data_IF_808174809926
#
_entry.id   IF_808174809926
#
_cell.length_a   1.000
_cell.length_b   1.000
_cell.length_c   1.000
_cell.angle_alpha   90.00
_cell.angle_beta   90.00
_cell.angle_gamma   90.00
#
_symmetry.space_group_name_H-M   'P 1'
#
loop_
_entity.id
_entity.type
_entity.pdbx_description
1 polymer ?
#
# COMPACT_ATOMS: atom_id res chain seq x y z
N UNK A 1 -8.30 14.65 26.84
CA UNK A 1 -8.77 13.63 26.01
C UNK A 1 -8.54 12.13 26.52
N UNK A 2 -9.51 11.29 26.88
CA UNK A 2 -8.84 9.60 26.63
C UNK A 2 -8.77 9.03 25.23
N UNK A 3 -8.86 7.76 25.08
CA UNK A 3 -8.44 7.18 23.88
C UNK A 3 -10.09 7.23 23.32
N UNK A 4 -11.00 7.10 24.09
CA UNK A 4 -12.67 6.53 23.37
C UNK A 4 -12.93 7.89 23.01
N UNK A 5 -12.59 9.34 23.81
CA UNK A 5 -12.87 10.44 22.92
C UNK A 5 -12.00 10.76 21.86
N UNK A 6 -10.80 10.46 21.42
CA UNK A 6 -9.86 10.45 20.46
C UNK A 6 -11.08 9.46 19.22
N UNK A 7 -11.10 8.04 19.43
CA UNK A 7 -11.96 7.74 17.99
C UNK A 7 -12.94 7.85 18.13
N UNK A 8 -13.90 8.60 19.10
CA UNK A 8 -15.13 8.93 18.61
C UNK A 8 -15.24 10.32 17.67
N UNK A 9 -13.90 11.16 18.36
CA UNK A 9 -13.81 12.38 17.30
C UNK A 9 -13.24 12.07 15.76
N UNK A 10 -12.01 11.01 15.91
CA UNK A 10 -11.82 10.43 14.63
C UNK A 10 -13.05 9.64 13.38
N UNK A 11 -13.60 8.93 14.71
CA UNK A 11 -14.88 8.47 13.65
C UNK A 11 -15.82 9.95 13.04
N UNK A 12 -15.96 10.98 13.87
CA UNK A 12 -16.68 11.95 12.92
C UNK A 12 -16.10 12.67 12.05
N UNK A 13 -14.74 12.94 12.18
CA UNK A 13 -13.76 13.68 10.99
C UNK A 13 -13.50 12.56 9.80
N UNK A 14 -14.09 11.27 9.58
CA UNK A 14 -13.69 10.41 9.04
C UNK A 14 -12.47 9.69 8.49
N UNK A 15 -11.49 10.07 9.76
CA UNK A 15 -10.19 9.42 9.96
C UNK A 15 -10.44 8.13 10.31
N UNK A 16 -11.59 7.63 11.00
CA UNK A 16 -11.22 6.32 11.47
C UNK A 16 -11.06 5.02 9.86
N UNK A 17 -9.48 4.18 10.11
CA UNK A 17 -8.88 3.15 9.49
C UNK A 17 -10.23 2.07 9.14
N UNK A 18 -10.38 1.84 7.84
CA UNK A 18 -11.03 1.21 7.73
C UNK A 18 -11.29 -0.11 8.03
N UNK A 19 -9.74 -1.13 8.51
CA UNK A 19 -9.94 -2.51 9.58
C UNK A 19 -11.05 -2.15 11.01
N UNK A 20 -11.33 -0.67 11.92
CA UNK A 20 -11.47 -0.27 12.74
C UNK A 20 -13.10 -0.27 12.62
N UNK A 21 -13.55 0.21 11.40
CA UNK A 21 -14.81 1.14 11.22
C UNK A 21 -15.65 -0.02 11.53
N UNK A 22 -15.78 -1.10 10.59
CA UNK A 22 -16.85 -2.12 11.40
C UNK A 22 -16.89 -2.39 12.83
N UNK A 23 -16.08 -2.43 13.37
CA UNK A 23 -15.73 -2.93 14.76
C UNK A 23 -16.87 -1.94 15.75
N UNK A 24 -16.19 -0.89 15.29
CA UNK A 24 -16.82 0.53 16.22
C UNK A 24 -18.58 0.71 15.48
N UNK A 25 -18.76 0.46 14.29
CA UNK A 25 -20.01 0.48 13.69
C UNK A 25 -21.10 -0.45 14.81
N UNK A 26 -20.58 -1.85 14.89
CA UNK A 26 -21.07 -2.65 15.73
C UNK A 26 -21.33 -2.46 17.19
N UNK A 27 -20.34 -2.16 17.37
CA UNK A 27 -20.08 -1.17 19.11
C UNK A 27 -21.36 -0.23 18.69
N UNK A 28 -21.50 0.35 18.23
CA UNK A 28 -22.30 1.28 18.05
C UNK A 28 -23.96 1.17 17.98
N UNK A 29 -24.11 -0.06 17.44
CA UNK A 29 -25.47 -0.75 17.34
C UNK A 29 -25.94 -0.85 18.74
N UNK A 30 -25.07 -2.08 19.27
CA UNK A 30 -25.07 -2.53 20.44
C UNK A 30 -25.07 -1.66 21.39
N UNK A 31 -24.55 -0.62 21.51
CA UNK A 31 -24.04 0.62 22.47
C UNK A 31 -25.36 2.08 22.53
N UNK A 32 -26.54 1.68 23.38
CA UNK A 32 -27.20 3.12 23.33
C UNK A 32 -26.21 4.35 23.75
N UNK A 33 -25.56 4.11 25.41
CA UNK A 33 -24.83 5.09 25.76
C UNK A 33 -23.45 5.84 24.88
N UNK A 34 -22.67 4.38 23.77
CA UNK A 34 -21.63 5.34 22.82
C UNK A 34 -22.37 5.68 21.72
N UNK A 35 -23.53 5.45 21.45
CA UNK A 35 -24.43 6.23 20.45
C UNK A 35 -24.32 7.71 20.75
N UNK A 36 -24.68 7.97 22.39
CA UNK A 36 -24.87 9.30 22.89
C UNK A 36 -24.22 9.73 22.53
N UNK A 37 -22.59 9.43 23.22
CA UNK A 37 -21.47 9.98 23.28
C UNK A 37 -21.29 10.38 21.95
N UNK A 38 -21.25 9.52 20.81
CA UNK A 38 -21.20 10.07 19.34
C UNK A 38 -21.98 11.27 18.91
N UNK A 39 -22.94 11.23 19.09
CA UNK A 39 -23.85 12.41 18.95
C UNK A 39 -23.39 13.69 19.42
N UNK A 40 -23.40 13.75 20.94
CA UNK A 40 -22.21 15.06 21.67
C UNK A 40 -21.42 15.20 20.86
N UNK A 41 -20.09 14.25 20.58
CA UNK A 41 -19.31 14.97 19.90
C UNK A 41 -19.65 15.24 18.56
N UNK A 42 -20.50 14.52 17.41
CA UNK A 42 -20.45 15.81 16.60
C UNK A 42 -21.68 17.11 16.88
N UNK A 43 -22.37 17.35 17.90
CA UNK A 43 -22.97 18.26 17.87
C UNK A 43 -22.05 19.21 18.36
N UNK A 44 -20.88 18.95 19.12
CA UNK A 44 -19.90 19.66 19.20
C UNK A 44 -19.25 20.30 18.58
N UNK A 45 -18.75 19.29 17.66
CA UNK A 45 -17.50 19.95 16.24
C UNK A 45 -19.00 20.38 15.46
N UNK A 46 -19.97 20.11 15.20
CA UNK A 46 -20.63 21.19 14.49
C UNK A 46 -21.11 22.56 14.81
N UNK A 47 -20.92 22.54 16.34
CA UNK A 47 -20.78 24.30 16.78
C UNK A 47 -19.35 24.93 16.55
N UNK A 48 -18.29 24.14 16.93
CA UNK A 48 -17.26 24.39 16.37
C UNK A 48 -17.06 24.72 14.81
N UNK A 49 -17.54 23.97 13.48
CA UNK A 49 -17.40 24.36 12.72
C UNK A 49 -18.15 25.40 11.87
N UNK A 50 -19.22 25.70 12.77
CA UNK A 50 -20.36 26.74 12.75
C UNK A 50 -19.45 28.71 13.02
N UNK A 51 -18.46 28.05 13.92
CA UNK A 51 -17.44 29.74 14.08
C UNK A 51 -16.66 29.64 13.50
N UNK A 52 -16.21 28.77 12.32
CA UNK A 52 -15.18 29.24 11.74
C UNK A 52 -16.08 30.14 10.18
N UNK A 53 -14.71 30.66 9.77
CA UNK A 53 -15.35 31.18 8.16
C UNK A 53 -15.76 30.07 7.04
N UNK A 54 -16.74 30.38 6.49
CA UNK A 54 -17.25 29.10 5.52
C UNK A 54 -16.14 28.56 4.80
N UNK A 55 -16.08 27.36 4.66
CA UNK A 55 -15.10 26.80 3.79
C UNK A 55 -15.20 27.17 2.65
N UNK A 56 -13.83 27.31 1.37
CA UNK A 56 -14.36 28.23 -0.14
C UNK A 56 -15.13 27.13 -0.50
N UNK A 57 -15.93 26.75 -1.32
CA UNK A 57 -16.60 26.00 -1.68
C UNK A 57 -16.07 24.74 -2.94
N UNK A 58 -15.05 25.36 -3.45
CA UNK A 58 -14.25 24.40 -3.90
C UNK A 58 -12.55 24.63 -3.46
N UNK A 59 -11.70 24.07 -3.38
CA UNK A 59 -10.18 23.37 -3.22
C UNK A 59 -9.82 24.77 -3.93
N UNK A 60 -8.70 25.35 -3.39
CA UNK A 60 -7.80 26.52 -4.10
C UNK A 60 -7.09 25.62 -4.95
N UNK A 61 -7.58 26.35 -6.34
CA UNK A 61 -6.66 26.24 -7.53
C UNK A 61 -5.54 24.96 -7.28
N UNK A 62 -5.34 26.17 -6.71
CA UNK A 62 -3.16 25.49 -6.68
C UNK A 62 -3.69 23.89 -5.31
N UNK A 63 -4.09 24.14 -4.15
CA UNK A 63 -4.23 23.25 -3.92
C UNK A 63 -5.02 21.82 -4.66
N UNK A 64 -5.96 22.02 -5.02
CA UNK A 64 -5.97 21.11 -6.14
C UNK A 64 -5.13 20.21 -7.19
N UNK A 65 -4.34 21.27 -7.86
CA UNK A 65 -3.48 20.62 -8.79
C UNK A 65 -2.36 20.30 -8.05
N UNK A 66 -1.96 20.75 -6.59
CA UNK A 66 -1.13 19.98 -5.85
C UNK A 66 -1.61 18.65 -5.42
N UNK A 67 -2.46 18.23 -4.92
CA UNK A 67 -3.26 17.35 -4.56
C UNK A 67 -3.82 16.07 -5.81
N UNK A 68 -4.14 16.77 -7.06
CA UNK A 68 -3.97 15.83 -8.26
C UNK A 68 -2.53 15.24 -8.71
N UNK A 69 -1.66 16.01 -8.54
CA UNK A 69 0.14 16.05 -8.99
C UNK A 69 0.58 14.67 -7.76
N UNK A 70 0.02 14.62 -6.52
CA UNK A 70 0.27 13.61 -5.31
C UNK A 70 0.03 12.46 -6.09
N UNK A 71 -1.28 12.54 -6.47
CA UNK A 71 -1.91 11.13 -6.41
C UNK A 71 -1.80 10.70 -7.86
N UNK A 72 -1.24 11.55 -8.99
CA UNK A 72 -0.80 11.07 -10.36
C UNK A 72 1.16 10.84 -10.20
N UNK A 73 1.97 11.23 -9.39
CA UNK A 73 2.17 10.81 -9.01
C UNK A 73 3.21 9.76 -7.87
N UNK A 74 4.52 9.69 -8.14
CA UNK A 74 5.22 8.94 -7.15
C UNK A 74 5.12 9.09 -5.53
N UNK A 75 4.67 10.10 -5.18
CA UNK A 75 4.34 10.67 -3.95
C UNK A 75 3.18 9.95 -3.22
N UNK A 76 2.24 9.37 -4.22
CA UNK A 76 1.20 8.80 -3.58
C UNK A 76 1.70 7.36 -3.05
N UNK A 77 2.83 7.08 -3.60
CA UNK A 77 3.24 5.86 -2.54
C UNK A 77 3.86 6.33 -1.29
N UNK A 78 4.09 7.65 -0.90
CA UNK A 78 4.87 7.51 0.74
C UNK A 78 3.90 7.24 2.13
N UNK A 79 2.49 6.96 1.69
CA UNK A 79 2.19 5.93 3.16
C UNK A 79 3.31 4.30 3.19
N UNK A 80 3.87 4.02 2.36
CA UNK A 80 4.83 2.71 2.44
C UNK A 80 6.13 3.05 2.78
N UNK A 81 6.54 4.21 2.73
CA UNK A 81 7.99 4.21 2.83
C UNK A 81 9.01 3.69 3.93
N UNK A 82 8.09 3.60 5.46
CA UNK A 82 8.39 3.23 6.38
C UNK A 82 8.82 1.76 6.42
N UNK A 83 7.78 1.09 5.42
CA UNK A 83 7.75 -0.42 5.71
C UNK A 83 8.58 -0.94 4.65
N UNK A 84 8.93 -0.38 3.12
CA UNK A 84 9.82 0.16 2.31
C UNK A 84 11.39 0.03 3.08
N UNK A 85 11.44 0.64 3.80
CA UNK A 85 12.64 1.35 4.71
C UNK A 85 13.00 0.30 5.08
N UNK A 86 12.29 -1.10 6.23
CA UNK A 86 12.95 -2.00 6.50
C UNK A 86 13.06 -2.90 5.87
N UNK A 87 12.11 -3.50 4.67
CA UNK A 87 12.79 -4.46 3.85
C UNK A 87 14.07 -4.00 2.95
N UNK A 88 14.02 -2.99 2.58
CA UNK A 88 15.32 -2.56 1.72
C UNK A 88 16.50 -2.32 2.47
N UNK A 89 16.34 -1.96 4.07
CA UNK A 89 17.49 -1.50 4.49
C UNK A 89 17.67 -0.16 4.28
N UNK A 90 17.27 0.62 3.78
CA UNK A 90 17.52 2.07 3.28
C UNK A 90 16.78 3.22 4.69
N UNK A 91 17.35 4.36 4.35
CA UNK A 91 16.84 5.03 4.93
C UNK A 91 15.34 5.71 4.09
N UNK A 92 14.60 6.16 5.33
CA UNK A 92 13.26 6.46 4.07
C UNK A 92 13.89 7.67 3.38
N UNK A 93 14.36 8.52 3.26
CA UNK A 93 14.55 10.02 2.44
C UNK A 93 14.93 9.01 0.90
N UNK A 94 15.58 7.61 1.09
CA UNK A 94 16.18 7.45 0.50
C UNK A 94 14.95 6.09 -0.77
N UNK A 95 14.11 6.04 0.03
CA UNK A 95 12.65 5.57 -0.52
C UNK A 95 11.95 6.11 -1.04
N UNK A 96 11.76 7.13 -0.83
CA UNK A 96 11.25 9.29 -1.20
C UNK A 96 11.71 9.16 -2.33
N UNK A 97 13.02 8.92 -2.69
CA UNK A 97 13.96 9.71 -3.69
C UNK A 97 13.36 8.45 -5.08
N UNK A 98 13.48 7.22 -4.61
CA UNK A 98 13.16 6.36 -5.75
C UNK A 98 11.41 6.13 -6.28
N UNK A 99 10.78 6.92 -5.08
CA UNK A 99 9.64 7.03 -5.65
C UNK A 99 9.26 7.96 -6.47
N UNK A 100 9.88 9.17 -6.64
CA UNK A 100 9.90 10.20 -7.53
C UNK A 100 10.40 9.54 -8.76
N UNK A 101 11.06 8.24 -8.67
CA UNK A 101 11.31 7.84 -10.21
C UNK A 101 10.94 6.56 -11.07
N UNK A 102 9.59 6.39 -9.68
CA UNK A 102 8.96 4.97 -10.52
C UNK A 102 7.98 5.43 -11.20
N UNK A 103 7.73 6.51 -11.55
CA UNK A 103 6.55 6.42 -13.12
C UNK A 103 7.53 7.18 -13.98
N UNK A 104 8.64 7.14 -14.28
CA UNK A 104 9.48 7.14 -15.42
C UNK A 104 9.85 6.11 -16.51
N UNK A 105 9.28 6.04 -17.32
CA UNK A 105 9.56 4.14 -18.03
C UNK A 105 10.93 4.14 -18.60
N UNK A 106 11.52 5.43 -18.77
CA UNK A 106 13.08 4.93 -18.54
C UNK A 106 14.16 4.25 -18.17
N UNK A 107 13.69 4.32 -16.40
CA UNK A 107 13.62 3.72 -15.66
C UNK A 107 13.89 1.90 -15.35
N UNK A 108 12.93 1.60 -16.57
CA UNK A 108 12.71 0.16 -16.22
C UNK A 108 12.82 0.05 -17.78
N UNK A 109 13.62 -1.67 -17.48
CA UNK A 109 13.68 -2.53 -18.39
C UNK A 109 12.88 -3.76 -18.51
N UNK A 110 13.12 -5.00 -19.52
CA UNK A 110 12.04 -5.60 -19.40
C UNK A 110 12.62 -6.88 -18.27
N UNK A 111 11.61 -7.50 -17.62
CA UNK A 111 11.64 -8.66 -17.10
C UNK A 111 11.92 -9.89 -17.36
N UNK A 112 11.85 -10.36 -16.51
CA UNK A 112 12.17 -12.45 -16.81
C UNK A 112 10.64 -12.74 -17.97
N UNK A 113 9.77 -11.89 -17.69
CA UNK A 113 8.57 -12.70 -18.56
C UNK A 113 8.33 -11.68 -19.79
N UNK A 114 7.73 -11.59 -20.52
CA UNK A 114 7.01 -10.73 -21.30
C UNK A 114 5.88 -10.07 -20.32
N UNK A 115 5.76 -8.65 -20.77
CA UNK A 115 5.14 -7.72 -20.24
C UNK A 115 5.24 -7.19 -18.66
N UNK A 116 6.15 -7.73 -17.92
CA UNK A 116 6.90 -7.52 -17.11
C UNK A 116 8.07 -6.62 -17.19
N UNK A 117 8.03 -6.10 -15.78
CA UNK A 117 9.29 -4.53 -16.47
C UNK A 117 9.29 -4.38 -14.87
N UNK A 118 11.00 -3.80 -14.84
CA UNK A 118 11.40 -4.08 -13.40
C UNK A 118 12.32 -2.92 -13.33
N UNK A 119 12.14 -1.98 -12.39
CA UNK A 119 13.31 -0.90 -12.28
C UNK A 119 14.23 -1.15 -10.96
N UNK A 120 15.08 -1.86 -11.48
CA UNK A 120 16.64 -2.34 -10.33
C UNK A 120 16.84 -1.28 -9.56
N UNK A 121 17.03 -1.18 -8.07
CA UNK A 121 18.03 -0.31 -7.34
C UNK A 121 18.76 -1.16 -5.80
N UNK A 122 19.78 -0.67 -5.64
CA UNK A 122 20.60 -1.23 -4.83
C UNK A 122 19.90 -0.51 -3.36
N UNK A 123 19.68 -1.80 -2.89
CA UNK A 123 19.55 -1.94 -1.22
C UNK A 123 20.73 -1.59 -0.58
N UNK A 124 20.18 -1.12 0.97
CA UNK A 124 21.15 -1.06 2.27
C UNK A 124 21.95 -2.49 2.44
N UNK A 125 22.99 -2.32 3.86
CA UNK A 125 23.27 -3.73 3.71
C UNK A 125 22.76 -5.21 4.14
N UNK A 126 21.92 -4.64 4.77
CA UNK A 126 20.82 -5.92 4.96
C UNK A 126 19.84 -6.41 4.19
N UNK A 127 20.24 -5.85 2.77
CA UNK A 127 19.53 -6.87 1.63
C UNK A 127 20.57 -6.93 0.70
N UNK A 128 22.04 -6.52 0.80
CA UNK A 128 23.18 -6.77 0.31
C UNK A 128 23.09 -8.22 -0.31
N UNK A 129 23.32 -8.28 -1.66
CA UNK A 129 23.51 -9.39 -2.42
C UNK A 129 21.74 -10.00 -2.85
N UNK A 130 20.96 -9.44 -2.69
CA UNK A 130 19.00 -9.29 -3.03
C UNK A 130 19.14 -8.50 -4.55
N UNK A 131 18.58 -9.19 -4.82
CA UNK A 131 18.03 -8.53 -6.21
C UNK A 131 16.65 -7.68 -5.89
N UNK A 132 16.67 -6.81 -5.78
CA UNK A 132 15.94 -5.23 -5.71
C UNK A 132 14.98 -4.48 -6.44
N UNK A 133 13.95 -4.39 -6.71
CA UNK A 133 13.26 -3.14 -7.51
C UNK A 133 12.22 -3.10 -7.31
N UNK A 134 11.53 -2.47 -8.07
CA UNK A 134 10.36 -2.05 -8.44
C UNK A 134 9.87 -2.52 -9.38
N UNK A 135 8.47 -3.52 -9.62
CA UNK A 135 8.07 -4.23 -10.64
C UNK A 135 6.53 -4.02 -10.62
N UNK A 136 6.66 -3.48 -12.57
CA UNK A 136 5.60 -3.91 -12.85
C UNK A 136 4.66 -4.67 -13.40
N UNK A 137 3.55 -5.29 -13.35
CA UNK A 137 3.17 -6.37 -13.28
C UNK A 137 1.35 -6.43 -14.50
N UNK A 138 1.53 -6.93 -15.30
CA UNK A 138 -0.09 -6.43 -16.31
C UNK A 138 -1.12 -7.28 -15.63
N UNK A 139 -2.70 -6.47 -15.34
CA UNK A 139 -3.29 -6.90 -15.27
C UNK A 139 -3.50 -8.18 -16.05
N UNK A 140 -4.01 -9.79 -14.87
CA UNK A 140 -4.32 -10.83 -15.63
C UNK A 140 -3.20 -11.43 -15.35
N UNK A 141 -1.96 -11.07 -15.15
CA UNK A 141 -0.46 -11.93 -15.64
C UNK A 141 -0.40 -13.49 -14.46
N UNK A 142 -0.46 -14.23 -14.83
CA UNK A 142 -0.19 -15.56 -14.48
C UNK A 142 1.33 -15.77 -14.11
N UNK A 143 2.17 -15.84 -13.25
CA UNK A 143 3.35 -15.96 -12.65
C UNK A 143 3.22 -17.41 -12.22
N UNK A 144 4.29 -18.09 -13.16
CA UNK A 144 4.26 -19.88 -13.01
C UNK A 144 4.56 -20.26 -11.67
N UNK A 145 4.58 -21.21 -11.54
CA UNK A 145 4.49 -22.29 -10.44
C UNK A 145 6.25 -22.05 -10.32
N UNK A 146 7.27 -21.90 -9.39
CA UNK A 146 8.13 -21.95 -8.92
C UNK A 146 8.48 -21.81 -7.43
N UNK A 147 9.95 -22.18 -7.76
CA UNK A 147 10.75 -22.02 -6.11
C UNK A 147 12.13 -21.43 -5.94
N UNK A 148 11.75 -20.78 -4.54
CA UNK A 148 12.65 -19.64 -4.16
C UNK A 148 14.27 -20.18 -4.06
N UNK A 149 15.21 -19.59 -4.25
CA UNK A 149 16.08 -19.83 -3.89
C UNK A 149 16.80 -19.64 -2.64
N UNK A 150 16.42 -18.41 -2.39
CA UNK A 150 16.55 -17.39 -0.98
C UNK A 150 14.68 -16.79 -0.62
N UNK A 151 15.07 -15.96 0.19
CA UNK A 151 13.87 -15.30 0.99
C UNK A 151 13.00 -14.12 -0.33
N UNK A 152 12.23 -14.32 -0.26
CA UNK A 152 11.26 -13.65 -1.05
C UNK A 152 10.24 -12.80 -0.61
N UNK A 153 10.11 -11.60 -0.87
CA UNK A 153 9.08 -10.50 -0.29
C UNK A 153 8.64 -9.70 -1.50
N UNK A 154 7.52 -9.92 -1.81
CA UNK A 154 6.29 -8.92 -3.00
C UNK A 154 5.61 -8.05 -2.13
N UNK A 155 6.13 -7.00 -2.09
CA UNK A 155 5.08 -6.03 -1.48
C UNK A 155 4.03 -5.05 -2.40
N UNK A 156 2.54 -5.32 -1.91
CA UNK A 156 1.98 -4.62 -2.83
C UNK A 156 1.96 -3.23 -3.15
N UNK A 157 2.39 -2.33 -3.53
CA UNK A 157 2.40 -0.60 -3.94
C UNK A 157 0.77 -0.13 -4.44
N UNK A 158 0.17 -1.22 -5.34
CA UNK A 158 -0.64 -0.67 -6.44
C UNK A 158 -1.08 -2.26 -7.10
N UNK A 159 -2.88 -1.97 -7.20
CA UNK A 159 -3.36 -3.65 -7.77
C UNK A 159 -3.38 -3.91 -7.04
N UNK A 160 -3.51 -5.69 -7.37
CA UNK A 160 -3.16 -6.89 -6.15
C UNK A 160 -2.65 -8.28 -6.79
N UNK A 161 -2.26 -8.69 -5.80
CA UNK A 161 -1.47 -10.46 -5.85
C UNK A 161 -2.97 -11.09 -5.64
N UNK A 162 -2.87 -11.91 -6.42
CA UNK A 162 -3.57 -13.10 -5.66
C UNK A 162 -2.71 -15.04 -5.27
N UNK A 163 -2.06 -15.29 -4.09
CA UNK A 163 -1.14 -16.05 -3.49
C UNK A 163 -1.96 -17.60 -4.36
N UNK A 164 -1.08 -18.60 -4.76
CA UNK A 164 -1.44 -20.08 -5.33
C UNK A 164 -2.86 -20.21 -4.19
N UNK A 165 -2.50 -20.74 -3.04
CA UNK A 165 -3.53 -20.66 -2.09
C UNK A 165 -4.89 -20.31 -1.77
N UNK A 166 -4.49 -18.79 -2.61
CA UNK A 166 -6.43 -18.52 -2.90
C UNK A 166 -6.26 -16.65 -1.93
N UNK A 167 -5.37 -16.06 -1.25
CA UNK A 167 -4.99 -15.54 -0.51
C UNK A 167 -5.04 -14.38 -1.64
N UNK A 168 -5.84 -13.24 -1.26
CA UNK A 168 -4.92 -11.80 -2.06
C UNK A 168 -5.05 -10.96 -1.36
N UNK A 169 -3.65 -10.15 -1.73
CA UNK A 169 -2.57 -8.88 -1.26
C UNK A 169 -3.14 -8.12 -2.19
N UNK A 170 -3.37 -6.80 -1.32
CA UNK A 170 -3.59 -5.86 -1.51
C UNK A 170 -2.42 -4.62 -1.18
N UNK A 171 -2.77 -3.35 -1.78
CA UNK A 171 -1.62 -2.59 -1.41
C UNK A 171 -1.36 -2.32 0.21
N UNK A 172 -0.24 -2.50 0.51
CA UNK A 172 0.30 -2.12 1.95
C UNK A 172 0.56 -3.22 2.59
N UNK A 173 0.24 -4.53 1.94
CA UNK A 173 0.29 -5.96 2.27
C UNK A 173 1.44 -6.61 1.50
N UNK A 174 2.23 -7.69 1.63
CA UNK A 174 2.96 -8.46 1.17
C UNK A 174 3.40 -9.93 1.10
N UNK A 175 3.43 -10.70 0.40
CA UNK A 175 3.66 -11.99 0.03
C UNK A 175 4.82 -12.36 0.73
N UNK A 176 5.45 -12.81 1.67
CA UNK A 176 6.75 -12.95 1.76
C UNK A 176 7.15 -14.65 1.71
N UNK A 177 8.14 -14.98 0.96
CA UNK A 177 8.49 -16.32 0.92
C UNK A 177 9.86 -16.82 1.40
N UNK A 178 9.65 -18.30 2.68
CA UNK A 178 10.97 -18.30 2.95
C UNK A 178 11.98 -19.28 2.23
N UNK A 179 13.43 -19.35 2.01
CA UNK A 179 13.70 -20.45 0.76
C UNK A 179 13.25 -21.71 0.83
N UNK A 180 13.52 -21.78 -0.27
CA UNK A 180 13.02 -23.74 -0.95
C UNK A 180 11.67 -23.84 -1.12
N UNK A 181 10.88 -22.79 -0.66
CA UNK A 181 9.34 -22.76 -0.82
C UNK A 181 8.73 -22.64 -2.15
N UNK A 182 8.03 -23.19 -3.01
CA UNK A 182 7.34 -23.23 -4.18
C UNK A 182 6.00 -22.31 -4.03
N UNK A 183 5.54 -21.46 -4.84
CA UNK A 183 4.23 -21.42 -4.83
C UNK A 183 4.00 -20.63 -6.53
N UNK A 184 2.68 -19.76 -6.66
CA UNK A 184 2.52 -19.27 -7.97
C UNK A 184 1.69 -18.03 -7.78
N UNK A 185 1.43 -16.86 -8.31
CA UNK A 185 0.45 -15.89 -7.88
C UNK A 185 0.09 -15.64 -9.49
N UNK A 186 -1.22 -14.40 -9.33
CA UNK A 186 -1.60 -13.94 -10.35
C UNK A 186 -1.84 -12.42 -9.80
N UNK A 187 -1.65 -11.72 -10.87
CA UNK A 187 -2.62 -10.44 -10.51
C UNK A 187 -3.99 -10.11 -10.93
N UNK A 188 -4.46 -9.33 -10.14
CA UNK A 188 -5.73 -8.87 -10.41
C UNK A 188 -6.47 -8.43 -11.88
N UNK A 189 -7.48 -8.64 -12.67
CA UNK A 189 -7.72 -8.97 -14.02
C UNK A 189 -7.88 -7.47 -14.23
N UNK A 190 -8.05 -6.42 -13.19
CA UNK A 190 -8.89 -5.42 -12.81
C UNK A 190 -8.27 -4.10 -13.07
N UNK A 191 -6.78 -4.35 -12.85
CA UNK A 191 -5.98 -3.25 -13.19
C UNK A 191 -4.45 -3.80 -12.45
N UNK A 192 -3.33 -3.29 -13.40
CA UNK A 192 -2.26 -3.53 -13.43
C UNK A 192 -1.77 -3.58 -11.99
N UNK A 193 -0.85 -4.13 -11.60
CA UNK A 193 -0.11 -4.64 -10.18
C UNK A 193 1.59 -3.46 -10.12
N UNK A 194 1.97 -2.84 -9.07
CA UNK A 194 3.37 -2.16 -8.97
C UNK A 194 3.51 -3.12 -7.70
N UNK A 195 4.69 -3.62 -7.56
CA UNK A 195 4.85 -4.11 -6.02
C UNK A 195 6.46 -4.01 -6.16
N UNK A 196 6.77 -3.77 -4.64
CA UNK A 196 8.32 -4.23 -4.65
C UNK A 196 8.90 -5.11 -3.85
N UNK A 197 9.94 -5.11 -4.77
CA UNK A 197 10.57 -6.86 -4.61
C UNK A 197 11.95 -6.93 -4.08
N UNK A 198 12.25 -7.65 -3.03
CA UNK A 198 13.62 -8.36 -2.57
C UNK A 198 13.64 -9.83 -2.78
N UNK A 199 14.37 -10.33 -3.36
CA UNK A 199 14.71 -11.59 -3.69
C UNK A 199 15.70 -12.10 -4.04
N UNK A 200 16.15 -13.50 -4.12
CA UNK A 200 17.35 -13.98 -4.48
C UNK A 200 17.08 -15.08 -5.85
N UNK A 201 16.51 -14.78 -6.80
CA UNK A 201 15.96 -15.63 -7.35
C UNK A 201 15.35 -16.62 -7.37
N UNK A 202 14.97 -17.51 -8.25
CA UNK A 202 13.99 -18.51 -8.41
C UNK A 202 14.07 -19.66 -9.47
N UNK A 203 13.66 -20.56 -9.50
CA UNK A 203 13.35 -21.23 -10.58
C UNK A 203 11.86 -21.83 -10.86
N UNK A 204 11.62 -21.80 -12.42
CA UNK A 204 10.38 -22.24 -12.35
C UNK A 204 10.39 -23.82 -12.70
N UNK A 205 9.07 -24.33 -12.05
CA UNK A 205 9.42 -25.77 -11.29
C UNK A 205 7.74 -26.22 -11.93
N UNK A 206 7.51 -27.50 -12.32
CA UNK A 206 5.75 -27.84 -12.57
C UNK A 206 5.58 -27.78 -11.50
N UNK A 207 3.79 -27.69 -11.88
CA UNK A 207 2.89 -27.75 -10.37
C UNK A 207 2.59 -29.22 -9.96
N UNK A 208 3.09 -29.50 -8.97
CA UNK A 208 3.28 -31.26 -8.50
C UNK A 208 1.87 -31.72 -8.64
#
# INVERSE_FOLDING_TARGET
MNVREATLMESVLGLTPAAEREGLEAELESSPALARELAAVREALGLVASMLPPAPDEPRPRARAALLSALDSGARFRPFADDLARHFDLPRARILELFAQIDDDANYEAGPMPGIEVMHFTAGPGAVGHDTGFVRLPAGLQFPHHRHHGHEVNYVLSGALRDGDGTLYLPGEAIIKPPGTTHEFSVAPEKDALIAVVQDGFDVVPKG
#
